data_IF_451332739443
#
_entry.id   IF_451332739443
#
_cell.length_a   1.000
_cell.length_b   1.000
_cell.length_c   1.000
_cell.angle_alpha   90.00
_cell.angle_beta   90.00
_cell.angle_gamma   90.00
#
_symmetry.space_group_name_H-M   'P 1'
#
loop_
_entity.id
_entity.type
_entity.pdbx_description
1 polymer ?
#
# COMPACT_ATOMS: atom_id res chain seq x y z
N UNK A 1 0.94 18.33 23.71
CA UNK A 1 0.63 17.35 23.45
C UNK A 1 -0.44 16.86 23.40
N UNK A 2 -1.99 17.72 23.92
CA UNK A 2 -2.87 17.26 24.07
C UNK A 2 -3.44 17.15 22.44
N UNK A 3 -4.43 16.14 22.06
CA UNK A 3 -5.26 16.00 21.25
C UNK A 3 -4.75 15.34 19.29
N UNK A 4 -3.49 14.45 19.85
CA UNK A 4 -3.17 13.24 19.10
C UNK A 4 -3.49 12.07 20.29
N UNK A 5 -3.79 11.28 19.06
CA UNK A 5 -4.30 9.75 18.89
C UNK A 5 -3.03 9.24 18.07
N UNK A 6 -2.67 7.94 17.94
CA UNK A 6 -2.23 7.01 17.46
C UNK A 6 -2.51 5.87 16.88
N UNK A 7 -2.76 5.46 15.49
CA UNK A 7 -3.26 4.58 14.40
C UNK A 7 -2.49 3.66 13.92
N UNK A 8 -2.24 2.40 14.01
CA UNK A 8 -1.79 0.99 13.18
C UNK A 8 -2.32 1.68 11.83
N UNK A 9 -1.73 2.07 10.83
CA UNK A 9 -1.69 2.53 9.22
C UNK A 9 -0.86 1.32 8.24
N UNK A 10 -2.00 1.16 7.30
CA UNK A 10 -1.45 0.19 6.05
C UNK A 10 -1.12 -0.86 6.73
N UNK A 11 -0.59 -1.90 6.05
CA UNK A 11 0.07 -2.96 6.14
C UNK A 11 1.23 -3.65 6.73
N UNK A 12 2.20 -2.38 7.17
CA UNK A 12 3.10 -2.07 7.49
C UNK A 12 2.92 -2.49 9.45
N UNK A 13 1.44 -2.03 10.08
CA UNK A 13 1.47 -1.41 10.94
C UNK A 13 2.10 -0.31 11.65
N UNK A 14 2.58 0.24 11.00
CA UNK A 14 3.45 1.37 11.27
C UNK A 14 2.22 2.66 12.19
N UNK A 15 2.90 2.62 13.45
CA UNK A 15 2.10 4.00 14.35
C UNK A 15 2.23 5.47 13.99
N UNK A 16 1.17 5.87 13.46
CA UNK A 16 1.23 7.13 12.59
C UNK A 16 0.91 7.91 14.23
N UNK A 17 0.37 9.30 14.73
CA UNK A 17 -0.16 9.94 14.97
C UNK A 17 -0.56 10.95 14.16
N UNK A 18 -2.02 11.09 14.37
CA UNK A 18 -2.61 12.01 13.41
C UNK A 18 -3.36 13.27 15.05
N UNK A 19 -3.60 13.84 14.79
CA UNK A 19 -4.41 15.21 15.30
C UNK A 19 -5.88 15.04 15.08
N UNK A 20 -6.65 15.30 16.53
CA UNK A 20 -7.53 15.04 16.29
C UNK A 20 -8.55 16.01 15.31
N UNK A 21 -8.09 16.82 15.40
CA UNK A 21 -8.63 18.69 14.77
C UNK A 21 -8.29 18.53 12.84
N UNK A 22 -7.11 17.19 12.84
CA UNK A 22 -7.03 17.87 11.65
C UNK A 22 -7.68 16.93 10.51
N UNK A 23 -8.00 17.52 9.70
CA UNK A 23 -8.84 17.12 7.74
C UNK A 23 -7.98 15.88 7.72
N UNK A 24 -8.41 14.94 7.22
CA UNK A 24 -7.71 13.47 7.00
C UNK A 24 -8.51 13.50 5.40
N UNK A 25 -7.38 13.11 4.47
CA UNK A 25 -7.89 12.40 3.24
C UNK A 25 -7.41 10.81 3.40
N UNK A 26 -8.01 10.10 2.78
CA UNK A 26 -7.53 8.51 2.59
C UNK A 26 -7.85 8.46 1.42
N UNK A 27 -6.70 8.32 0.09
CA UNK A 27 -6.66 7.97 -1.01
C UNK A 27 -6.49 6.41 -1.47
N UNK A 28 -6.71 5.74 -2.16
CA UNK A 28 -7.25 4.18 -2.26
C UNK A 28 -7.62 3.72 -1.30
N UNK A 29 -8.63 4.25 -0.69
CA UNK A 29 -9.50 3.65 1.02
C UNK A 29 -9.87 2.50 0.40
N UNK A 30 -10.73 1.66 -0.39
CA UNK A 30 -10.77 0.53 -0.58
C UNK A 30 -11.88 -0.12 0.03
N UNK A 31 -11.22 -1.63 0.54
CA UNK A 31 -12.57 -2.08 1.29
C UNK A 31 -12.18 -2.04 2.74
N UNK A 32 -10.88 -1.62 2.92
CA UNK A 32 -10.99 -1.32 4.57
C UNK A 32 -10.15 0.39 4.92
N UNK A 33 -11.17 1.18 5.11
CA UNK A 33 -10.60 3.07 4.80
C UNK A 33 -9.97 3.12 6.05
N UNK A 34 -8.66 3.83 6.14
CA UNK A 34 -8.40 4.21 7.28
C UNK A 34 -9.00 4.68 8.59
N UNK A 35 -9.23 4.44 9.55
CA UNK A 35 -10.70 4.84 10.51
C UNK A 35 -10.33 6.45 11.08
N UNK A 36 -9.42 6.72 10.86
CA UNK A 36 -9.34 8.77 11.42
C UNK A 36 -9.87 9.39 10.09
N UNK A 37 -9.83 8.47 8.92
CA UNK A 37 -9.99 9.24 7.46
C UNK A 37 -11.40 10.15 7.73
N UNK A 38 -11.76 11.28 7.08
CA UNK A 38 -12.63 12.11 7.28
C UNK A 38 -13.05 12.22 6.08
N UNK A 39 -12.85 12.01 4.57
CA UNK A 39 -12.48 11.63 3.53
C UNK A 39 -12.15 10.94 2.70
N UNK A 40 -12.67 9.88 1.75
CA UNK A 40 -12.87 8.48 0.99
C UNK A 40 -12.36 8.88 0.10
N UNK A 41 -11.36 8.70 -0.92
CA UNK A 41 -11.02 8.55 -2.21
C UNK A 41 -10.76 7.21 -3.17
N UNK A 42 -11.26 6.74 -4.08
CA UNK A 42 -10.61 5.60 -4.54
C UNK A 42 -11.07 6.09 -5.77
N UNK A 43 -10.55 5.22 -7.06
CA UNK A 43 -10.44 5.06 -8.37
C UNK A 43 -11.52 4.56 -8.87
N UNK A 44 -11.70 3.36 -8.12
CA UNK A 44 -12.45 2.48 -8.46
C UNK A 44 -13.48 1.96 -7.24
N UNK A 45 -15.12 1.83 -7.41
CA UNK A 45 -16.32 0.84 -6.42
C UNK A 45 -15.81 -0.47 -6.85
N UNK A 46 -16.10 -0.99 -7.90
CA UNK A 46 -16.17 -2.30 -8.15
C UNK A 46 -14.93 -3.55 -7.82
N UNK A 47 -15.34 -4.57 -8.02
CA UNK A 47 -14.27 -5.40 -6.89
C UNK A 47 -12.88 -5.95 -8.05
N UNK A 48 -12.15 -5.41 -7.25
CA UNK A 48 -10.68 -5.83 -8.41
C UNK A 48 -9.92 -6.86 -7.62
N UNK A 49 -8.91 -7.16 -8.35
CA UNK A 49 -7.65 -8.59 -8.03
C UNK A 49 -6.65 -7.33 -6.84
N UNK A 50 -6.66 -6.24 -7.32
CA UNK A 50 -5.66 -5.07 -6.40
C UNK A 50 -6.55 -5.46 -5.35
N UNK A 51 -7.88 -5.07 -4.96
CA UNK A 51 -8.37 -5.48 -3.58
C UNK A 51 -8.99 -6.69 -2.89
N UNK A 52 -8.25 -8.17 -3.29
CA UNK A 52 -8.42 -9.12 -3.24
C UNK A 52 -9.74 -9.57 -3.54
N UNK A 53 -10.36 -8.97 -4.77
CA UNK A 53 -11.69 -9.29 -5.03
C UNK A 53 -12.82 -8.56 -4.00
N UNK A 54 -12.89 -7.61 -2.97
CA UNK A 54 -13.72 -6.95 -2.91
C UNK A 54 -13.58 -5.77 -3.42
N UNK A 55 -15.24 -4.72 -3.48
CA UNK A 55 -15.54 -3.79 -3.52
C UNK A 55 -14.78 -2.08 -2.64
N UNK A 56 -15.02 -1.32 -3.00
CA UNK A 56 -14.55 -0.37 -2.52
C UNK A 56 -15.76 0.12 -0.95
N UNK A 57 -15.55 -0.56 0.27
CA UNK A 57 -16.21 0.08 0.95
C UNK A 57 -16.58 1.79 1.02
N UNK A 58 -18.02 1.78 1.17
CA UNK A 58 -18.70 2.96 1.54
C UNK A 58 -19.39 2.95 2.76
N UNK A 59 -19.11 4.20 3.23
CA UNK A 59 -19.70 4.04 4.62
C UNK A 59 -20.49 5.83 4.77
N UNK A 60 -20.90 6.46 5.86
CA UNK A 60 -21.44 7.42 5.52
C UNK A 60 -20.37 8.68 5.96
N UNK A 61 -19.12 8.86 5.34
CA UNK A 61 -18.22 9.75 5.36
C UNK A 61 -18.13 10.24 4.31
N UNK A 62 -17.60 10.93 3.50
CA UNK A 62 -17.69 11.71 1.97
C UNK A 62 -16.72 10.97 1.83
N UNK A 63 -17.19 10.41 0.35
CA UNK A 63 -16.79 9.48 -0.43
C UNK A 63 -16.58 10.19 -2.06
N UNK A 64 -15.33 10.27 -2.74
CA UNK A 64 -14.82 10.62 -3.71
C UNK A 64 -14.28 9.99 -4.77
N UNK A 65 -15.06 9.51 -5.98
CA UNK A 65 -14.47 8.75 -7.00
C UNK A 65 -13.33 9.67 -7.90
N UNK A 66 -12.25 9.05 -7.65
CA UNK A 66 -11.24 9.88 -8.65
C UNK A 66 -9.69 9.61 -8.45
N UNK A 67 -9.07 9.75 -9.80
CA UNK A 67 -7.58 9.14 -9.72
C UNK A 67 -6.49 10.22 -8.63
N UNK A 68 -5.41 9.83 -8.13
CA UNK A 68 -4.78 10.54 -7.11
C UNK A 68 -4.14 11.22 -7.78
N UNK A 69 -3.47 11.16 -8.98
CA UNK A 69 -3.01 11.93 -9.96
C UNK A 69 -3.62 13.51 -10.44
N UNK A 70 -4.58 13.15 -10.13
CA UNK A 70 -5.58 14.52 -10.84
C UNK A 70 -7.16 14.64 -9.58
N UNK A 71 -6.34 15.22 -8.19
CA UNK A 71 -7.02 15.53 -6.81
C UNK A 71 -8.49 16.25 -7.71
N UNK A 72 -9.18 15.96 -7.07
CA UNK A 72 -10.58 17.34 -7.27
C UNK A 72 -10.89 17.83 -5.95
N UNK A 73 -9.78 18.39 -5.37
CA UNK A 73 -9.70 19.29 -4.22
C UNK A 73 -8.65 20.55 -4.50
N UNK A 74 -8.84 21.69 -3.44
CA UNK A 74 -8.23 22.53 -3.40
C UNK A 74 -6.66 22.38 -3.01
N UNK A 75 -6.09 22.66 -3.09
CA UNK A 75 -4.86 23.38 -2.55
C UNK A 75 -5.16 23.33 -1.24
N UNK A 76 -4.38 22.51 -0.30
CA UNK A 76 -3.63 22.55 1.38
C UNK A 76 -5.22 22.50 1.98
N UNK A 77 -6.39 22.12 1.66
CA UNK A 77 -7.69 21.43 1.81
C UNK A 77 -7.51 20.29 2.82
N UNK A 78 -6.62 19.72 2.96
CA UNK A 78 -6.84 18.84 4.18
C UNK A 78 -5.29 19.32 4.92
N UNK A 79 -5.40 18.66 6.42
CA UNK A 79 -4.10 18.89 7.28
C UNK A 79 -2.99 17.46 6.87
N UNK A 80 -3.57 16.05 6.61
CA UNK A 80 -3.21 15.05 6.53
C UNK A 80 -3.63 14.42 5.37
N UNK A 81 -3.20 13.81 3.91
CA UNK A 81 -3.49 12.70 3.35
C UNK A 81 -2.82 11.49 3.73
N UNK A 82 -3.23 9.98 4.05
CA UNK A 82 -2.61 8.71 3.69
C UNK A 82 -2.89 8.15 2.37
N UNK A 83 -1.94 7.55 1.95
CA UNK A 83 -1.47 6.61 0.44
C UNK A 83 -1.13 5.61 1.01
N UNK A 84 -2.05 4.12 1.44
CA UNK A 84 -1.22 3.26 1.51
C UNK A 84 -1.79 1.88 0.69
N UNK A 85 -0.84 1.40 -0.22
CA UNK A 85 -1.09 0.47 -1.08
C UNK A 85 -1.62 1.34 -2.45
N UNK A 86 -0.90 2.18 -2.74
CA UNK A 86 -1.30 3.32 -4.18
C UNK A 86 0.03 3.20 -5.26
N UNK A 87 0.91 3.99 -4.24
CA UNK A 87 2.43 4.39 -5.34
C UNK A 87 2.34 3.30 -6.02
N UNK A 88 2.45 2.04 -6.09
CA UNK A 88 3.12 0.83 -6.97
C UNK A 88 2.13 0.70 -7.95
N UNK A 89 1.05 1.17 -7.93
CA UNK A 89 -0.20 1.36 -9.00
C UNK A 89 -0.08 2.45 -9.87
N UNK A 90 0.27 3.64 -9.64
CA UNK A 90 0.18 5.00 -10.73
C UNK A 90 1.08 4.84 -11.77
N UNK A 91 0.33 5.52 -12.42
CA UNK A 91 1.50 5.78 -13.68
C UNK A 91 2.18 6.71 -14.18
N UNK A 92 2.06 7.58 -13.89
CA UNK A 92 3.20 9.07 -13.34
C UNK A 92 3.14 8.76 -11.26
N UNK A 93 4.05 8.69 -10.91
CA UNK A 93 4.95 8.95 -9.41
C UNK A 93 4.97 10.24 -9.20
N UNK A 94 5.55 11.31 -10.01
CA UNK A 94 5.92 12.53 -9.99
C UNK A 94 5.12 13.39 -10.00
N UNK A 95 3.82 13.54 -10.67
CA UNK A 95 2.18 13.41 -10.77
C UNK A 95 1.45 13.13 -9.36
N UNK A 96 1.69 11.94 -9.16
CA UNK A 96 1.28 11.54 -8.08
C UNK A 96 1.30 12.21 -6.37
N UNK A 97 2.66 12.18 -6.01
CA UNK A 97 3.55 12.59 -5.89
C UNK A 97 2.96 14.14 -5.07
N UNK A 98 2.82 14.86 -6.69
CA UNK A 98 2.69 16.50 -6.53
C UNK A 98 1.08 16.98 -6.09
N UNK A 99 0.74 15.84 -6.52
CA UNK A 99 -1.06 16.32 -6.11
C UNK A 99 -0.79 15.91 -4.51
N UNK A 100 -0.22 15.15 -4.20
CA UNK A 100 -0.69 14.53 -2.47
C UNK A 100 0.46 15.89 -1.82
N UNK A 101 1.05 16.42 -2.11
CA UNK A 101 1.62 17.96 -1.58
C UNK A 101 1.12 18.86 -2.21
N UNK A 102 0.25 18.86 -3.02
CA UNK A 102 -0.70 20.10 -3.27
C UNK A 102 -1.70 20.06 -2.26
N UNK A 103 -2.83 19.28 -2.24
CA UNK A 103 -3.82 19.24 -1.50
C UNK A 103 -3.77 18.95 -0.01
N UNK A 104 -2.57 18.67 0.21
CA UNK A 104 -2.30 18.11 1.77
C UNK A 104 -0.58 18.95 2.25
N UNK A 105 -1.10 19.51 3.61
CA UNK A 105 0.46 20.21 4.76
C UNK A 105 1.30 18.80 4.98
N UNK A 106 0.88 17.70 5.04
CA UNK A 106 1.26 16.79 5.57
C UNK A 106 0.89 14.92 4.78
N UNK A 107 1.66 14.07 4.64
CA UNK A 107 1.38 13.13 4.01
C UNK A 107 2.14 11.37 5.09
N UNK A 108 1.36 10.47 4.68
CA UNK A 108 1.66 9.37 4.81
C UNK A 108 1.22 8.68 3.81
N UNK A 109 2.52 8.11 3.39
CA UNK A 109 2.72 7.12 2.18
C UNK A 109 2.97 5.99 2.50
N UNK A 110 2.19 4.43 2.03
CA UNK A 110 2.92 3.32 2.56
C UNK A 110 2.76 2.27 1.29
N UNK A 111 3.64 1.27 0.90
CA UNK A 111 3.91 0.35 -0.07
C UNK A 111 4.44 -0.52 0.20
N UNK A 112 4.31 -1.71 -0.81
CA UNK A 112 5.02 -2.73 -0.53
C UNK A 112 6.78 -2.38 -0.99
N UNK A 113 7.55 -2.84 -0.03
CA UNK A 113 9.11 -2.46 -0.29
C UNK A 113 9.56 -3.44 -1.02
N UNK A 114 10.72 -2.66 -1.49
CA UNK A 114 11.62 -3.17 -2.77
C UNK A 114 11.49 -4.46 -2.55
N UNK A 115 12.21 -5.30 -1.36
CA UNK A 115 12.72 -6.67 -0.77
C UNK A 115 10.81 -7.53 -1.07
N UNK A 116 9.73 -6.91 -0.52
CA UNK A 116 8.40 -7.48 -1.00
C UNK A 116 8.21 -7.88 -2.47
N UNK A 117 8.43 -6.69 -3.66
CA UNK A 117 8.12 -6.33 -4.95
C UNK A 117 8.99 -7.64 -5.21
N UNK A 118 10.70 -7.78 -4.76
CA UNK A 118 11.05 -8.90 -5.15
C UNK A 118 10.89 -10.13 -4.89
N UNK A 119 9.76 -10.88 -3.95
CA UNK A 119 9.50 -11.93 -3.32
C UNK A 119 8.41 -11.95 -3.63
N UNK A 120 7.85 -11.23 -4.21
CA UNK A 120 6.06 -11.78 -4.36
C UNK A 120 5.47 -10.99 -5.16
N UNK A 121 6.10 -10.03 -5.90
CA UNK A 121 6.19 -9.51 -6.76
C UNK A 121 4.90 -9.31 -7.83
N UNK A 122 3.77 -8.46 -7.66
CA UNK A 122 2.26 -8.65 -7.75
C UNK A 122 2.76 -7.94 -9.64
N UNK A 123 1.94 -8.71 -9.97
CA UNK A 123 2.14 -8.77 -11.57
C UNK A 123 1.69 -7.23 -11.91
N UNK A 124 0.30 -6.58 -11.15
CA UNK A 124 -0.31 -5.29 -11.56
C UNK A 124 0.92 -3.89 -11.09
N UNK A 125 1.53 -4.20 -10.23
CA UNK A 125 2.56 -2.99 -9.50
C UNK A 125 3.73 -3.00 -10.43
N UNK A 126 4.08 -1.33 -10.72
CA UNK A 126 4.64 -0.94 -11.56
C UNK A 126 6.44 -0.70 -11.20
N UNK A 127 6.23 0.08 -10.05
CA UNK A 127 7.43 -0.05 -9.27
C UNK A 127 7.87 -0.37 -8.27
N UNK A 128 9.18 -0.62 -7.82
CA UNK A 128 9.84 -0.73 -6.63
C UNK A 128 9.84 0.62 -6.14
N UNK A 129 9.47 0.99 -4.68
CA UNK A 129 9.65 2.13 -4.02
C UNK A 129 10.30 2.18 -2.90
N UNK A 130 11.44 2.85 -2.70
CA UNK A 130 12.28 3.18 -1.81
C UNK A 130 12.43 4.74 -1.72
N UNK A 131 12.69 5.27 -0.09
CA UNK A 131 13.42 5.80 0.31
C UNK A 131 14.70 6.37 0.34
N UNK A 132 14.54 8.10 -0.21
CA UNK A 132 15.95 7.88 -0.68
C UNK A 132 16.06 9.41 -0.83
N UNK A 133 16.92 10.21 0.23
CA UNK A 133 17.89 11.85 0.37
C UNK A 133 16.29 12.49 1.33
N UNK A 134 15.37 12.28 1.54
CA UNK A 134 14.44 12.55 2.71
C UNK A 134 13.03 12.59 1.17
N UNK A 135 13.47 11.60 0.54
CA UNK A 135 12.08 11.83 -0.85
C UNK A 135 12.12 10.11 -1.05
N UNK A 136 11.34 10.32 -2.02
CA UNK A 136 10.87 8.79 -2.39
C UNK A 136 11.34 8.21 -3.96
N UNK A 137 12.12 7.66 -4.21
CA UNK A 137 12.57 7.30 -5.20
C UNK A 137 11.81 5.91 -5.83
N UNK A 138 11.68 5.76 -7.35
CA UNK A 138 10.60 4.60 -7.91
C UNK A 138 11.50 4.13 -8.41
N UNK A 139 11.73 3.23 -8.99
CA UNK A 139 12.43 2.41 -10.16
C UNK A 139 10.93 1.58 -10.25
N UNK A 140 11.24 1.44 -12.13
CA UNK A 140 9.97 0.47 -12.75
C UNK A 140 10.55 -0.70 -12.40
N UNK A 141 9.49 -1.45 -12.78
CA UNK A 141 9.86 -3.26 -12.53
C UNK A 141 10.30 -3.39 -14.03
N UNK A 142 11.16 -4.23 -14.26
CA UNK A 142 11.59 -4.34 -15.81
C UNK A 142 11.75 -5.91 -15.85
N UNK A 143 12.00 -6.39 -14.82
CA UNK A 143 12.27 -8.03 -14.92
C UNK A 143 10.79 -8.60 -14.26
N UNK A 144 10.61 -10.25 -14.66
CA UNK A 144 9.89 -10.96 -14.47
C UNK A 144 10.18 -11.86 -12.95
N UNK A 145 9.96 -12.31 -12.54
CA UNK A 145 10.08 -12.94 -10.86
C UNK A 145 11.68 -14.30 -11.13
N UNK A 146 12.25 -14.30 -10.51
CA UNK A 146 12.95 -15.48 -10.65
C UNK A 146 12.14 -17.28 -10.02
N UNK A 147 12.70 -17.88 -10.15
CA UNK A 147 12.24 -19.41 -9.66
C UNK A 147 11.84 -19.47 -7.73
N UNK A 148 12.93 -18.46 -7.45
CA UNK A 148 12.76 -18.67 -5.79
C UNK A 148 11.72 -17.76 -5.38
N UNK A 149 11.78 -16.45 -6.02
CA UNK A 149 10.57 -15.67 -5.91
C UNK A 149 9.26 -16.26 -6.30
N UNK A 150 8.87 -17.18 -7.32
CA UNK A 150 8.01 -17.91 -7.39
C UNK A 150 7.76 -19.17 -6.42
N UNK A 151 8.74 -19.57 -6.35
CA UNK A 151 8.09 -20.55 -5.20
C UNK A 151 7.92 -19.67 -3.52
N UNK A 152 7.95 -18.49 -3.45
CA UNK A 152 7.89 -17.76 -1.90
C UNK A 152 6.65 -17.67 -2.08
N UNK A 153 6.19 -16.62 -3.42
CA UNK A 153 4.92 -16.96 -3.87
C UNK A 153 3.65 -17.42 -3.80
N UNK A 154 4.56 -18.73 -3.96
CA UNK A 154 3.25 -20.27 -4.20
C UNK A 154 3.65 -20.28 -2.34
N UNK A 155 4.45 -20.19 -1.34
CA UNK A 155 4.12 -20.88 -0.52
C UNK A 155 3.56 -19.71 0.28
N UNK A 156 3.82 -18.60 0.50
CA UNK A 156 2.80 -17.48 1.23
C UNK A 156 1.77 -17.26 0.82
N UNK A 157 0.67 -17.24 -0.47
CA UNK A 157 0.01 -17.38 -0.67
C UNK A 157 -1.13 -18.84 -0.74
N UNK A 158 -0.72 -20.08 -0.22
CA UNK A 158 -0.93 -21.34 -0.11
C UNK A 158 -2.17 -21.29 0.27
N UNK A 159 -3.14 -21.63 -0.63
CA UNK A 159 -4.90 -21.96 -0.27
C UNK A 159 -5.30 -20.77 -0.05
N UNK A 160 -5.07 -19.50 -0.75
CA UNK A 160 -5.76 -17.62 -1.04
C UNK A 160 -6.00 -17.83 -2.23
N UNK A 161 -6.85 -17.01 -2.73
CA UNK A 161 -7.08 -16.58 -4.15
C UNK A 161 -6.17 -15.61 -4.23
N UNK A 162 -5.68 -15.23 -5.97
CA UNK A 162 -4.90 -14.16 -5.82
C UNK A 162 -5.07 -13.94 -7.66
N UNK A 163 -4.60 -12.98 -7.76
CA UNK A 163 -4.53 -12.63 -9.04
C UNK A 163 -3.61 -13.97 -10.21
N UNK A 164 -2.63 -14.14 -9.64
CA UNK A 164 -2.13 -15.75 -9.82
C UNK A 164 -2.49 -16.85 -9.59
N UNK A 165 -2.47 -18.14 -10.51
CA UNK A 165 -3.05 -19.33 -10.09
C UNK A 165 -2.78 -19.69 -8.74
N UNK A 166 -4.18 -19.81 -7.91
CA UNK A 166 -3.90 -20.31 -6.36
C UNK A 166 -3.23 -21.88 -6.51
N UNK A 167 -2.31 -21.64 -5.30
CA UNK A 167 -1.20 -22.68 -5.52
C UNK A 167 -2.12 -23.69 -4.04
N UNK A 168 -2.81 -24.88 -4.29
CA UNK A 168 -3.13 -25.77 -3.29
C UNK A 168 -2.06 -26.76 -3.18
N UNK A 169 -0.92 -26.91 -2.10
CA UNK A 169 -0.50 -28.05 -1.69
C UNK A 169 -1.73 -29.71 -1.74
N UNK A 170 -1.07 -30.57 -2.67
CA UNK A 170 -1.51 -31.66 -2.80
C UNK A 170 -0.99 -32.98 -2.72
N UNK A 171 -1.27 -34.05 -2.75
CA UNK A 171 -0.64 -35.82 -2.48
C UNK A 171 0.03 -35.87 -1.33
N UNK A 172 0.94 -37.08 -1.58
CA UNK A 172 1.46 -37.10 0.43
C UNK A 172 2.19 -36.34 0.79
N UNK A 173 3.16 -35.34 0.21
CA UNK A 173 3.89 -34.55 0.74
C UNK A 173 2.80 -32.89 1.03
N UNK A 174 1.64 -32.89 0.62
CA UNK A 174 0.75 -31.90 0.75
C UNK A 174 0.69 -31.54 2.14
N UNK A 175 0.78 -32.11 3.44
CA UNK A 175 0.79 -31.94 5.30
C UNK A 175 1.88 -30.88 5.31
N UNK A 176 2.63 -31.55 4.67
CA UNK A 176 4.46 -30.88 5.11
C UNK A 176 4.58 -29.64 4.65
N UNK A 177 4.18 -29.37 3.09
CA UNK A 177 4.33 -28.75 2.84
C UNK A 177 2.98 -27.25 3.32
N UNK A 178 2.02 -27.76 3.59
CA UNK A 178 0.87 -26.67 4.14
C UNK A 178 1.98 -26.24 5.40
N UNK A 179 2.17 -27.13 6.19
CA UNK A 179 2.75 -26.78 7.29
C UNK A 179 3.93 -25.38 7.23
N UNK A 180 4.87 -26.07 6.13
CA UNK A 180 5.96 -25.00 5.75
C UNK A 180 5.27 -23.70 5.59
N UNK A 181 4.13 -23.58 4.97
CA UNK A 181 3.32 -22.65 3.92
C UNK A 181 2.81 -21.44 5.25
N UNK A 182 2.15 -22.68 6.13
CA UNK A 182 1.80 -21.87 7.53
C UNK A 182 2.78 -21.46 8.35
N UNK A 183 3.92 -21.40 8.38
CA UNK A 183 5.29 -20.96 9.16
C UNK A 183 5.43 -19.73 8.37
N UNK A 184 6.14 -19.45 6.98
CA UNK A 184 6.15 -19.01 6.08
C UNK A 184 5.31 -17.76 6.58
N UNK A 185 4.16 -18.14 6.37
CA UNK A 185 3.11 -16.80 6.50
C UNK A 185 2.89 -16.26 7.73
N UNK A 186 3.23 -17.13 8.73
CA UNK A 186 2.88 -16.62 10.30
C UNK A 186 4.06 -15.22 10.26
N UNK A 187 5.80 -16.07 9.80
CA UNK A 187 6.65 -15.15 10.09
C UNK A 187 6.73 -14.11 9.46
N UNK A 188 6.00 -14.35 7.96
CA UNK A 188 6.05 -12.91 7.31
C UNK A 188 5.19 -11.75 7.53
N UNK A 189 3.81 -12.26 7.99
CA UNK A 189 3.11 -11.76 9.36
C UNK A 189 3.50 -10.77 10.53
N UNK A 190 4.24 -11.40 11.16
CA UNK A 190 5.01 -10.78 12.33
C UNK A 190 5.32 -9.40 12.01
N UNK A 191 4.83 -8.45 13.23
CA UNK A 191 5.00 -6.82 13.12
C UNK A 191 5.86 -6.17 13.10
N UNK A 192 7.03 -7.00 13.23
CA UNK A 192 8.21 -6.38 12.93
C UNK A 192 8.66 -6.84 11.91
N UNK A 193 8.70 -8.02 11.09
CA UNK A 193 8.98 -8.43 9.46
C UNK A 193 8.04 -7.17 8.77
N UNK A 194 6.92 -7.32 9.12
CA UNK A 194 5.97 -6.49 8.32
C UNK A 194 6.34 -4.66 8.55
N UNK A 195 7.25 -4.45 9.07
CA UNK A 195 7.33 -3.21 9.42
C UNK A 195 8.64 -2.74 8.33
N UNK A 196 9.59 -4.05 7.65
CA UNK A 196 10.84 -3.68 7.13
C UNK A 196 10.58 -4.46 5.83
N UNK A 197 8.91 -4.91 5.30
CA UNK A 197 8.96 -5.35 4.39
C UNK A 197 7.94 -4.41 3.40
N UNK A 198 7.81 -3.40 4.03
CA UNK A 198 6.98 -1.94 3.35
C UNK A 198 8.03 -1.09 3.64
N UNK A 199 8.14 -0.14 2.30
CA UNK A 199 8.29 1.18 2.32
C UNK A 199 7.73 2.00 2.80
N UNK A 200 7.49 2.54 4.07
CA UNK A 200 6.74 4.01 4.59
C UNK A 200 7.09 5.07 4.70
N UNK A 201 7.06 6.37 4.43
CA UNK A 201 7.02 7.53 4.03
C UNK A 201 6.05 8.55 4.50
N UNK A 202 6.71 9.49 5.16
CA UNK A 202 6.34 10.82 6.01
C UNK A 202 6.70 11.84 5.40
N UNK A 203 5.91 13.07 5.24
CA UNK A 203 5.90 14.25 4.84
C UNK A 203 5.36 15.49 5.25
N UNK A 204 6.18 16.55 5.30
CA UNK A 204 5.26 17.72 5.89
C UNK A 204 5.81 18.42 4.94
N UNK A 205 4.99 19.72 4.30
CA UNK A 205 5.13 20.27 3.06
C UNK A 205 5.50 19.39 1.57
N UNK A 206 6.86 19.74 0.98
CA UNK A 206 7.65 19.30 -0.10
C UNK A 206 7.99 18.64 0.33
N UNK A 207 8.64 17.61 -0.78
CA UNK A 207 9.74 16.44 -0.81
C UNK A 207 9.74 16.00 -2.08
N UNK A 208 11.61 15.47 -2.22
CA UNK A 208 11.83 15.34 -3.63
C UNK A 208 11.53 13.83 -4.04
N UNK A 209 11.11 13.95 -5.33
CA UNK A 209 10.74 12.46 -5.95
C UNK A 209 11.83 12.53 -6.88
N UNK A 210 12.01 10.94 -6.86
CA UNK A 210 12.80 10.48 -7.95
C UNK A 210 12.58 9.50 -9.10
N UNK A 211 12.10 9.59 -10.27
CA UNK A 211 12.35 8.31 -11.51
C UNK A 211 13.73 7.20 -11.18
N UNK A 212 13.96 6.61 -11.48
CA UNK A 212 15.12 5.42 -11.45
C UNK A 212 14.98 4.91 -12.93
N UNK A 213 15.80 5.28 -13.82
CA UNK A 213 16.00 4.54 -14.79
C UNK A 213 16.84 2.94 -14.74
#
# INVERSE_FOLDING_TARGET
MKGFQTFSTGNSLRRVKIHRDWRVLDIGSGHNPHPRADVLLDKDVVPSPERGGFPCLRDSRPFVLGDAQHLPFKDKSFDLVLACQVAEHVEDPVLFCRELMRVAHRGYIECPGALTELVLGEPFHLWLVSRKGGGLAFKRKTRGNSKASDLFYALFYAGQPRARRTFTPKGPFGPLVRALSLLVQKFWRMPGVRRFTYTSFEFQGEFHVRVVG
#
